data_IF_732103164020
#
_entry.id   IF_732103164020
#
_cell.length_a   1.000
_cell.length_b   1.000
_cell.length_c   1.000
_cell.angle_alpha   90.00
_cell.angle_beta   90.00
_cell.angle_gamma   90.00
#
_symmetry.space_group_name_H-M   'P 1'
#
loop_
_entity.id
_entity.type
_entity.pdbx_description
1 polymer ?
#
# COMPACT_ATOMS: atom_id res chain seq x y z
N UNK A 1 14.17 -25.18 8.68
CA UNK A 1 13.84 -23.75 7.56
C UNK A 1 12.55 -23.98 7.28
N UNK A 2 12.26 -22.44 7.48
CA UNK A 2 11.03 -22.30 7.55
C UNK A 2 10.84 -22.35 5.51
N UNK A 3 9.96 -23.23 5.49
CA UNK A 3 9.23 -23.65 4.29
C UNK A 3 8.66 -22.29 3.73
N UNK A 4 9.41 -21.12 2.75
CA UNK A 4 8.89 -19.98 2.34
C UNK A 4 7.99 -20.88 1.45
N UNK A 5 6.78 -20.64 0.97
CA UNK A 5 6.21 -21.08 0.38
C UNK A 5 6.37 -20.09 -1.05
N UNK A 6 6.65 -20.48 -2.12
CA UNK A 6 6.93 -19.64 -3.41
C UNK A 6 6.20 -19.14 -3.45
N UNK A 7 5.22 -17.44 -3.76
CA UNK A 7 4.29 -17.22 -4.02
C UNK A 7 4.62 -16.57 -5.56
N UNK A 8 4.22 -17.27 -6.79
CA UNK A 8 4.27 -16.25 -7.90
C UNK A 8 3.69 -15.17 -7.91
N UNK A 9 4.27 -14.39 -8.69
CA UNK A 9 3.30 -12.70 -9.17
C UNK A 9 1.89 -13.70 -9.50
N UNK A 10 1.35 -12.98 -9.21
CA UNK A 10 -0.29 -13.33 -9.37
C UNK A 10 -0.79 -12.59 -10.55
N UNK A 11 -0.26 -11.97 -11.59
CA UNK A 11 -0.54 -11.41 -12.37
C UNK A 11 0.17 -12.13 -13.74
N UNK A 12 1.79 -11.98 -13.76
CA UNK A 12 2.33 -12.64 -14.72
C UNK A 12 3.27 -14.32 -14.53
N UNK A 13 2.62 -14.56 -12.99
CA UNK A 13 3.28 -15.80 -12.60
C UNK A 13 4.76 -16.30 -12.53
N UNK A 14 5.54 -15.15 -12.61
CA UNK A 14 7.04 -15.13 -12.04
C UNK A 14 7.65 -15.67 -10.86
N UNK A 15 8.72 -15.70 -10.79
CA UNK A 15 8.88 -16.29 -9.41
C UNK A 15 9.57 -15.47 -8.87
N UNK A 16 9.65 -15.27 -7.18
CA UNK A 16 10.55 -14.40 -6.46
C UNK A 16 11.89 -14.50 -6.84
N UNK A 17 12.77 -13.22 -7.03
CA UNK A 17 13.83 -13.09 -7.63
C UNK A 17 13.89 -12.60 -9.26
N UNK A 18 13.31 -13.06 -10.29
CA UNK A 18 12.87 -12.84 -11.49
C UNK A 18 12.47 -11.55 -11.86
N UNK A 19 12.59 -11.12 -12.93
CA UNK A 19 11.71 -10.01 -13.56
C UNK A 19 10.83 -10.35 -13.74
N UNK A 20 9.91 -9.13 -13.46
CA UNK A 20 8.19 -9.56 -14.46
C UNK A 20 8.60 -9.59 -15.34
N UNK A 21 7.03 -10.05 -16.27
CA UNK A 21 6.77 -10.02 -17.64
C UNK A 21 6.59 -8.52 -17.95
N UNK A 22 6.85 -7.81 -19.24
CA UNK A 22 6.58 -6.27 -19.88
C UNK A 22 5.07 -6.50 -19.61
N UNK A 23 3.91 -5.17 -18.53
CA UNK A 23 3.48 -4.85 -18.78
C UNK A 23 2.50 -5.24 -17.24
N UNK A 24 2.97 -5.81 -16.81
CA UNK A 24 2.84 -6.69 -14.98
C UNK A 24 2.30 -5.64 -14.52
N UNK A 25 0.91 -5.93 -13.84
CA UNK A 25 0.51 -4.73 -12.84
C UNK A 25 1.26 -4.84 -11.73
N UNK A 26 1.42 -5.89 -11.04
CA UNK A 26 2.42 -5.89 -10.09
C UNK A 26 4.01 -5.19 -10.11
N UNK A 27 4.48 -4.95 -11.25
CA UNK A 27 5.87 -4.78 -11.49
C UNK A 27 6.11 -3.09 -10.83
N UNK A 28 7.02 -2.82 -10.15
CA UNK A 28 7.01 -1.73 -9.09
C UNK A 28 8.40 -0.56 -10.06
N UNK A 29 7.58 0.28 -10.15
CA UNK A 29 8.73 1.61 -10.79
C UNK A 29 10.34 1.76 -10.06
N UNK A 30 11.66 1.48 -10.83
CA UNK A 30 12.58 1.90 -10.32
C UNK A 30 12.88 2.94 -9.67
N UNK A 31 12.12 4.66 -10.31
CA UNK A 31 12.21 5.39 -10.33
C UNK A 31 11.30 6.05 -9.40
N UNK A 32 10.11 5.75 -9.08
CA UNK A 32 8.97 6.49 -8.09
C UNK A 32 8.07 5.70 -6.99
N UNK A 33 8.55 4.07 -7.22
CA UNK A 33 7.79 2.82 -6.45
C UNK A 33 6.54 2.55 -6.64
N UNK A 34 6.17 3.35 -6.97
CA UNK A 34 4.71 3.22 -7.06
C UNK A 34 4.97 1.98 -9.13
N UNK A 35 3.51 1.68 -9.11
CA UNK A 35 2.94 0.82 -10.67
C UNK A 35 3.63 1.08 -11.53
N UNK A 36 4.35 0.14 -12.34
CA UNK A 36 4.94 0.77 -13.09
C UNK A 36 4.52 1.18 -14.76
N UNK A 37 3.59 0.34 -14.96
CA UNK A 37 2.80 0.68 -16.18
C UNK A 37 1.77 2.02 -15.66
N UNK A 38 1.31 2.46 -14.80
CA UNK A 38 0.59 3.80 -14.59
C UNK A 38 1.33 4.91 -13.87
N UNK A 39 2.67 5.09 -13.50
CA UNK A 39 3.78 5.53 -13.11
C UNK A 39 3.79 6.87 -13.83
N UNK A 40 3.68 7.15 -15.33
CA UNK A 40 4.25 7.71 -16.25
C UNK A 40 5.60 8.36 -16.37
N UNK A 41 6.35 7.44 -15.29
CA UNK A 41 8.11 7.81 -15.08
C UNK A 41 8.42 7.75 -16.42
N UNK A 42 8.04 7.14 -17.44
CA UNK A 42 8.94 6.51 -18.54
C UNK A 42 7.88 6.15 -19.39
N UNK A 43 8.60 6.68 -20.98
CA UNK A 43 7.48 6.65 -22.27
C UNK A 43 7.76 5.33 -22.89
N UNK A 44 8.46 4.26 -22.82
CA UNK A 44 9.01 3.02 -23.62
C UNK A 44 10.36 2.32 -22.39
N UNK A 45 9.95 1.25 -22.94
CA UNK A 45 11.05 0.63 -22.25
C UNK A 45 12.59 0.30 -21.98
N UNK A 46 13.18 0.80 -23.33
CA UNK A 46 14.53 1.25 -23.50
C UNK A 46 14.64 2.53 -22.76
N UNK A 47 14.14 3.20 -21.86
CA UNK A 47 14.15 4.12 -21.34
C UNK A 47 14.86 3.63 -19.65
N UNK A 48 14.30 2.35 -19.08
CA UNK A 48 14.54 1.70 -18.29
C UNK A 48 16.14 1.32 -18.12
N UNK A 49 16.81 1.82 -17.17
CA UNK A 49 18.39 1.70 -16.78
C UNK A 49 18.35 0.26 -16.26
N UNK A 50 17.40 -0.22 -15.00
CA UNK A 50 17.22 -1.52 -14.78
C UNK A 50 15.95 -1.48 -14.16
N UNK A 51 15.35 -2.29 -13.77
CA UNK A 51 13.89 -2.96 -13.27
C UNK A 51 14.48 -3.43 -12.00
N UNK A 52 13.11 -3.60 -11.19
CA UNK A 52 13.26 -4.25 -9.64
C UNK A 52 12.57 -5.72 -9.78
N UNK A 53 13.09 -7.00 -9.38
CA UNK A 53 12.68 -8.11 -9.27
C UNK A 53 11.77 -8.14 -8.34
N UNK A 54 11.00 -9.57 -8.95
CA UNK A 54 9.40 -9.56 -8.04
C UNK A 54 9.97 -10.11 -6.42
N UNK A 55 9.23 -9.66 -5.41
CA UNK A 55 9.37 -10.22 -4.31
C UNK A 55 7.94 -10.32 -3.83
N UNK A 56 7.38 -10.66 -2.73
CA UNK A 56 5.56 -11.10 -2.49
C UNK A 56 5.95 -10.20 -1.43
N UNK A 57 6.05 -9.23 -1.21
CA UNK A 57 5.16 -7.88 -0.18
C UNK A 57 4.28 -8.33 0.19
N UNK A 58 4.08 -8.32 1.52
CA UNK A 58 2.65 -8.54 2.44
C UNK A 58 1.70 -7.54 2.61
N UNK A 59 -0.11 -7.10 1.88
CA UNK A 59 -0.17 -6.13 2.62
C UNK A 59 -0.26 -6.45 3.76
N UNK A 60 -0.22 -5.32 4.55
CA UNK A 60 -0.25 -5.07 6.64
C UNK A 60 -1.05 -4.20 6.66
N UNK A 61 -1.72 -4.10 8.00
CA UNK A 61 -2.19 -3.01 8.39
C UNK A 61 -1.24 -2.43 8.52
N UNK A 62 -1.06 -1.12 9.02
CA UNK A 62 -0.26 0.01 9.14
C UNK A 62 -0.68 0.01 10.64
N UNK A 63 -1.92 -0.13 11.41
CA UNK A 63 -2.29 0.05 12.37
C UNK A 63 -2.36 -1.10 13.46
N UNK A 64 -3.11 -2.54 12.79
CA UNK A 64 -2.69 -3.80 13.87
C UNK A 64 -2.26 -4.57 13.72
N UNK A 65 -1.16 -4.32 12.21
CA UNK A 65 -0.37 -5.51 11.34
C UNK A 65 -0.60 -7.11 11.07
N UNK A 66 -2.32 -6.83 10.41
CA UNK A 66 -2.84 -7.88 10.16
C UNK A 66 -2.27 -8.16 9.08
N UNK A 67 -2.21 -9.04 8.37
CA UNK A 67 -1.71 -9.77 6.81
C UNK A 67 -2.93 -10.41 6.15
N UNK A 68 -2.82 -9.16 5.14
CA UNK A 68 -3.50 -9.97 4.12
C UNK A 68 -4.97 -9.11 4.50
N UNK A 69 -5.58 -7.86 4.70
CA UNK A 69 -6.83 -7.57 5.30
C UNK A 69 -7.83 -7.46 4.06
N UNK A 70 -9.09 -7.88 4.38
CA UNK A 70 -9.92 -7.53 3.07
C UNK A 70 -10.00 -6.27 2.92
N UNK A 71 -9.82 -5.77 1.25
CA UNK A 71 -9.26 -4.87 1.14
C UNK A 71 -10.04 -4.08 1.01
N UNK A 72 -10.34 -2.38 1.10
CA UNK A 72 -11.78 -1.60 0.22
C UNK A 72 -10.93 -0.17 0.11
N UNK A 73 -11.97 0.54 -0.17
CA UNK A 73 -11.63 1.87 -0.99
C UNK A 73 -12.65 2.82 -0.07
N UNK A 74 -12.09 4.05 -0.17
CA UNK A 74 -12.44 4.88 0.38
C UNK A 74 -12.41 6.62 0.06
N UNK A 75 -12.99 7.33 -0.08
CA UNK A 75 -12.69 8.97 -0.88
C UNK A 75 -11.71 9.31 0.33
N UNK A 76 -10.96 9.98 -0.56
CA UNK A 76 -9.77 10.79 -0.41
C UNK A 76 -10.10 11.75 1.01
N UNK A 77 -11.30 12.35 0.42
CA UNK A 77 -11.75 13.65 1.81
C UNK A 77 -11.63 13.22 3.28
N UNK A 78 -12.64 11.43 2.96
CA UNK A 78 -13.68 10.91 4.23
C UNK A 78 -11.81 9.96 4.74
N UNK A 79 -10.80 9.59 3.92
CA UNK A 79 -9.56 9.04 4.30
C UNK A 79 -8.94 9.72 5.26
N UNK A 80 -8.85 11.28 4.87
CA UNK A 80 -8.25 12.27 5.61
C UNK A 80 -8.91 12.44 6.93
N UNK A 81 -9.72 12.57 7.09
CA UNK A 81 -10.47 12.75 8.60
C UNK A 81 -10.35 12.22 9.25
N UNK A 82 -10.25 10.97 9.20
CA UNK A 82 -10.30 10.26 10.44
C UNK A 82 -8.72 9.33 10.39
N UNK A 83 -8.51 9.13 9.74
CA UNK A 83 -6.60 8.86 9.39
C UNK A 83 -5.70 9.71 10.08
N UNK A 84 -4.87 9.57 10.49
CA UNK A 84 -3.48 10.41 11.10
C UNK A 84 -2.91 10.55 10.32
N UNK A 85 -1.65 11.75 10.25
CA UNK A 85 -1.10 11.86 8.65
C UNK A 85 0.18 10.52 8.51
N UNK A 86 0.84 10.04 9.71
CA UNK A 86 1.29 8.88 9.69
C UNK A 86 0.84 7.52 8.96
N UNK A 87 -0.38 7.66 9.33
CA UNK A 87 -0.88 5.88 9.12
C UNK A 87 -1.52 6.44 7.49
N UNK A 88 -1.57 7.87 6.80
CA UNK A 88 -2.20 7.97 5.62
C UNK A 88 -1.61 7.77 4.52
N UNK A 89 -0.24 6.74 3.97
CA UNK A 89 0.47 6.34 3.33
C UNK A 89 0.51 4.72 3.24
N UNK A 90 -0.14 4.41 4.61
CA UNK A 90 -0.33 3.02 5.31
C UNK A 90 -1.54 2.37 4.62
N UNK A 91 -1.85 1.14 4.20
CA UNK A 91 -2.99 0.63 4.02
C UNK A 91 -3.69 0.16 5.83
N UNK A 92 -4.60 0.44 5.92
CA UNK A 92 -5.68 -0.30 6.95
C UNK A 92 -6.84 -1.25 6.52
N UNK A 93 -7.02 -1.91 7.83
CA UNK A 93 -8.25 -3.28 7.81
C UNK A 93 -9.29 -2.35 8.19
N UNK A 94 -10.31 -3.17 7.30
CA UNK A 94 -11.79 -2.22 7.67
C UNK A 94 -12.22 -1.68 9.19
N UNK A 95 -11.80 -2.95 9.85
CA UNK A 95 -11.58 -2.53 11.46
C UNK A 95 -10.84 -1.37 12.26
N UNK A 96 -9.77 -1.31 12.05
CA UNK A 96 -8.91 -0.83 12.01
C UNK A 96 -9.60 0.69 11.90
N UNK A 97 -9.88 1.06 10.46
CA UNK A 97 -10.38 2.13 10.15
C UNK A 97 -12.19 2.71 10.80
N UNK A 98 -12.56 1.55 10.58
CA UNK A 98 -14.24 2.02 11.82
C UNK A 98 -13.84 2.47 13.20
N UNK A 99 -12.49 1.57 13.81
CA UNK A 99 -12.22 1.91 15.01
C UNK A 99 -11.76 3.58 15.00
N UNK A 100 -11.17 3.81 14.24
CA UNK A 100 -10.70 5.24 14.18
C UNK A 100 -11.68 6.40 13.78
N UNK A 101 -12.84 6.13 13.11
CA UNK A 101 -14.16 6.56 13.28
C UNK A 101 -14.71 6.87 14.44
N UNK A 102 -14.62 5.97 15.40
CA UNK A 102 -15.23 5.79 16.75
C UNK A 102 -14.68 6.81 17.36
N UNK A 103 -13.20 6.68 17.22
CA UNK A 103 -12.46 7.28 18.66
C UNK A 103 -12.13 9.07 17.88
N UNK A 104 -12.73 8.89 16.59
CA UNK A 104 -12.47 10.89 16.30
C UNK A 104 -14.15 10.90 15.40
N UNK A 105 -14.90 10.85 16.21
CA UNK A 105 -16.05 11.08 15.51
C UNK A 105 -16.36 12.31 15.07
N UNK A 106 -15.45 13.10 15.08
CA UNK A 106 -15.57 14.74 14.48
C UNK A 106 -14.18 14.60 13.38
N UNK A 107 -13.85 13.52 13.38
CA UNK A 107 -12.41 13.75 12.94
C UNK A 107 -10.93 14.35 13.93
N UNK A 108 -9.67 13.78 13.39
CA UNK A 108 -8.74 14.14 14.57
C UNK A 108 -7.96 15.16 14.77
N UNK A 109 -8.65 16.34 13.99
CA UNK A 109 -8.51 17.55 13.92
C UNK A 109 -9.18 18.15 15.07
N UNK A 110 -10.45 17.73 15.33
CA UNK A 110 -11.25 18.07 16.06
C UNK A 110 -11.35 17.76 17.60
N UNK A 111 -10.10 17.22 17.56
CA UNK A 111 -9.77 16.39 19.22
C UNK A 111 -9.49 17.81 19.88
N UNK A 112 -10.12 17.53 21.35
CA UNK A 112 -10.06 18.69 22.62
C UNK A 112 -8.64 18.78 23.00
N UNK A 113 -7.73 19.66 22.91
CA UNK A 113 -6.84 20.17 23.41
C UNK A 113 -6.69 20.83 24.79
N UNK A 114 -6.65 19.93 25.73
CA UNK A 114 -6.77 20.08 27.42
C UNK A 114 -6.20 21.01 27.85
N UNK A 115 -4.79 21.26 27.38
CA UNK A 115 -3.64 22.01 27.58
C UNK A 115 -3.67 23.48 27.23
N UNK A 116 -5.25 23.48 27.24
CA UNK A 116 -5.13 25.23 27.00
C UNK A 116 -6.55 25.53 27.55
N UNK A 117 -6.70 25.15 28.53
CA UNK A 117 -7.62 25.79 29.71
C UNK A 117 -6.77 27.04 30.40
#
# INVERSE_FOLDING_TARGET
>A
MKKWKSWDCHDCGVKEGELHRIGCDMEICPKCHKQLMTCGCFHNESELSFRIPYILILNICGLCGEQWPELFAVPKKEWKKYVIPVLQDKNLCRECFEQLKQIFPNGWKNVKNNYRQ
#
